data_IF_009170143004
#
_entry.id   IF_009170143004
#
_cell.length_a   1.000
_cell.length_b   1.000
_cell.length_c   1.000
_cell.angle_alpha   90.00
_cell.angle_beta   90.00
_cell.angle_gamma   90.00
#
_symmetry.space_group_name_H-M   'P 1'
#
loop_
_entity.id
_entity.type
_entity.pdbx_description
1 polymer ?
#
# COMPACT_ATOMS: atom_id res chain seq x y z
N UNK A 1 -52.82 -38.05 -8.08
CA UNK A 1 -52.46 -37.09 -9.26
C UNK A 1 -51.27 -36.15 -8.96
N UNK A 2 -50.79 -36.56 -7.81
CA UNK A 2 -49.34 -36.15 -7.75
C UNK A 2 -48.16 -36.67 -8.12
N UNK A 3 -48.31 -37.88 -8.53
CA UNK A 3 -47.47 -38.88 -9.71
C UNK A 3 -47.36 -38.01 -11.11
N UNK A 4 -48.41 -37.65 -11.64
CA UNK A 4 -48.26 -37.24 -13.18
C UNK A 4 -47.92 -35.50 -12.98
N UNK A 5 -47.80 -34.80 -12.05
CA UNK A 5 -47.06 -33.84 -12.00
C UNK A 5 -45.56 -33.73 -11.84
N UNK A 6 -44.73 -34.81 -10.89
CA UNK A 6 -43.84 -35.18 -10.71
C UNK A 6 -43.46 -35.81 -11.74
N UNK A 7 -43.77 -37.01 -12.56
CA UNK A 7 -43.41 -37.26 -13.81
C UNK A 7 -43.37 -36.14 -15.52
N UNK A 8 -43.90 -35.02 -15.55
CA UNK A 8 -44.06 -34.51 -15.84
C UNK A 8 -42.65 -33.45 -16.08
N UNK A 9 -42.92 -32.98 -14.59
CA UNK A 9 -41.14 -31.97 -14.32
C UNK A 9 -40.48 -32.76 -13.98
N UNK A 10 -39.98 -34.12 -14.06
CA UNK A 10 -38.85 -35.53 -14.07
C UNK A 10 -38.06 -35.31 -15.92
N UNK A 11 -39.70 -35.28 -16.91
CA UNK A 11 -39.37 -35.28 -17.96
C UNK A 11 -39.13 -33.88 -18.91
N UNK A 12 -39.18 -33.10 -18.02
CA UNK A 12 -38.39 -31.32 -18.31
C UNK A 12 -37.09 -31.65 -18.05
N UNK A 13 -36.72 -32.20 -16.98
CA UNK A 13 -35.04 -32.16 -16.71
C UNK A 13 -34.78 -33.19 -17.35
N UNK A 14 -35.16 -34.38 -18.34
CA UNK A 14 -34.57 -35.30 -19.10
C UNK A 14 -34.34 -34.26 -20.25
N UNK A 15 -35.27 -33.36 -20.63
CA UNK A 15 -35.18 -32.96 -22.21
C UNK A 15 -34.34 -31.99 -22.44
N UNK A 16 -34.35 -31.01 -20.93
CA UNK A 16 -33.54 -29.71 -20.64
C UNK A 16 -32.07 -30.00 -20.17
N UNK A 17 -30.99 -29.03 -21.03
CA UNK A 17 -29.53 -29.32 -21.08
C UNK A 17 -29.15 -28.65 -19.38
N UNK A 18 -28.98 -29.37 -18.62
CA UNK A 18 -28.38 -28.93 -17.20
C UNK A 18 -27.42 -28.40 -17.10
N UNK A 19 -26.55 -28.14 -17.88
CA UNK A 19 -24.84 -28.40 -17.95
C UNK A 19 -24.61 -26.75 -18.12
N UNK A 20 -25.31 -26.25 -19.13
CA UNK A 20 -25.30 -24.92 -18.47
C UNK A 20 -25.75 -23.98 -17.00
N UNK A 21 -26.00 -24.86 -15.85
CA UNK A 21 -26.28 -24.37 -14.56
C UNK A 21 -24.95 -25.38 -14.01
N UNK A 22 -24.87 -26.01 -14.21
CA UNK A 22 -23.33 -26.46 -13.94
C UNK A 22 -22.12 -25.91 -14.18
N UNK A 23 -21.91 -25.38 -15.39
CA UNK A 23 -21.43 -24.02 -15.76
C UNK A 23 -21.26 -23.26 -14.55
N UNK A 24 -22.29 -22.72 -14.94
CA UNK A 24 -22.61 -21.41 -13.90
C UNK A 24 -22.37 -21.33 -12.65
N UNK A 25 -22.86 -22.22 -11.69
CA UNK A 25 -22.23 -23.00 -10.60
C UNK A 25 -20.56 -22.80 -10.38
N UNK A 26 -19.89 -24.03 -11.05
CA UNK A 26 -18.96 -23.77 -11.10
C UNK A 26 -17.72 -22.32 -11.22
N UNK A 27 -18.47 -21.66 -12.44
CA UNK A 27 -17.99 -20.60 -12.52
C UNK A 27 -17.95 -19.31 -11.40
N UNK A 28 -19.15 -19.46 -10.42
CA UNK A 28 -19.87 -18.89 -9.31
C UNK A 28 -18.64 -18.82 -8.10
N UNK A 29 -18.15 -20.36 -7.91
CA UNK A 29 -17.32 -20.74 -7.62
C UNK A 29 -15.66 -20.40 -7.39
N UNK A 30 -15.16 -20.59 -8.37
CA UNK A 30 -14.40 -19.86 -9.18
C UNK A 30 -14.21 -18.48 -8.47
N UNK A 31 -15.30 -17.98 -9.41
CA UNK A 31 -15.31 -16.31 -8.65
C UNK A 31 -15.31 -15.89 -7.44
N UNK A 32 -15.93 -16.54 -6.75
CA UNK A 32 -16.04 -16.56 -4.94
C UNK A 32 -14.34 -16.62 -4.35
N UNK A 33 -13.86 -17.92 -4.97
CA UNK A 33 -12.32 -18.56 -4.42
C UNK A 33 -11.25 -16.80 -5.10
N UNK A 34 -11.69 -16.61 -6.28
CA UNK A 34 -10.31 -15.54 -6.97
C UNK A 34 -10.76 -14.61 -5.91
N UNK A 35 -12.22 -13.74 -5.71
CA UNK A 35 -12.29 -13.13 -4.37
C UNK A 35 -11.52 -13.06 -3.38
N UNK A 36 -12.20 -13.83 -3.15
CA UNK A 36 -11.05 -14.31 -1.19
C UNK A 36 -9.61 -14.30 -1.08
N UNK A 37 -8.61 -14.83 -2.45
CA UNK A 37 -7.52 -14.50 -2.11
C UNK A 37 -7.28 -13.50 -2.90
N UNK A 38 -7.74 -12.64 -3.91
CA UNK A 38 -7.92 -11.78 -3.52
C UNK A 38 -7.32 -10.39 -2.81
N UNK A 39 -8.88 -10.56 -1.87
CA UNK A 39 -8.33 -9.90 -0.27
C UNK A 39 -7.58 -10.23 0.46
N UNK A 40 -7.28 -11.48 0.33
CA UNK A 40 -6.40 -11.90 1.13
C UNK A 40 -4.96 -11.21 0.95
N UNK A 41 -4.55 -11.27 -0.16
CA UNK A 41 -3.53 -11.04 -1.04
C UNK A 41 -3.10 -9.15 -0.82
N UNK A 42 -4.23 -8.71 -0.77
CA UNK A 42 -4.09 -7.19 -0.88
C UNK A 42 -4.03 -6.78 0.55
N UNK A 43 -4.84 -7.29 1.49
CA UNK A 43 -4.85 -7.21 3.04
C UNK A 43 -3.12 -7.28 3.84
N UNK A 44 -2.45 -8.41 3.22
CA UNK A 44 -1.32 -8.95 3.14
C UNK A 44 -0.20 -7.92 2.48
N UNK A 45 -0.63 -7.50 1.48
CA UNK A 45 0.32 -6.79 0.65
C UNK A 45 0.19 -5.13 1.92
N UNK A 46 -1.03 -4.66 1.99
CA UNK A 46 -1.16 -3.48 2.72
C UNK A 46 -0.26 -3.59 4.48
N UNK A 47 -0.25 -5.05 4.96
CA UNK A 47 0.34 -5.28 6.41
C UNK A 47 1.62 -5.01 5.68
N UNK A 48 2.18 -5.84 5.34
CA UNK A 48 3.80 -5.66 4.21
C UNK A 48 4.43 -4.57 4.62
N UNK A 49 3.69 -3.68 3.78
CA UNK A 49 4.01 -2.14 3.06
C UNK A 49 4.13 -0.95 4.98
N UNK A 50 2.96 -1.46 5.17
CA UNK A 50 2.77 -0.50 6.80
C UNK A 50 4.08 -1.37 7.61
N UNK A 51 4.02 -2.95 8.14
CA UNK A 51 5.49 -3.38 8.89
C UNK A 51 6.80 -2.64 8.03
N UNK A 52 7.18 -2.84 7.12
CA UNK A 52 8.27 -2.06 6.49
C UNK A 52 8.11 -1.07 6.60
N UNK A 53 7.50 0.13 6.69
CA UNK A 53 8.00 1.49 7.03
C UNK A 53 8.16 1.33 8.56
N UNK A 54 7.08 0.79 9.56
CA UNK A 54 7.57 0.79 10.92
C UNK A 54 8.97 0.24 11.07
N UNK A 55 9.05 -0.66 10.58
CA UNK A 55 10.57 -1.63 10.99
C UNK A 55 11.35 -0.51 10.23
N UNK A 56 11.80 -0.55 9.11
CA UNK A 56 12.89 -0.08 8.57
C UNK A 56 13.15 1.56 8.95
N UNK A 57 11.66 2.19 9.57
CA UNK A 57 11.81 3.36 10.08
C UNK A 57 11.47 4.00 11.74
N UNK A 58 11.68 2.79 12.72
CA UNK A 58 11.46 2.44 13.91
C UNK A 58 12.20 3.72 14.44
N UNK A 59 12.93 4.25 14.48
CA UNK A 59 14.13 5.61 14.97
C UNK A 59 13.45 6.86 14.51
N UNK A 60 13.07 6.64 13.35
CA UNK A 60 12.55 8.06 12.73
C UNK A 60 11.12 8.08 12.44
N UNK A 61 10.08 6.74 12.14
CA UNK A 61 8.56 7.35 12.59
C UNK A 61 8.15 5.99 13.16
N UNK A 62 6.92 5.67 13.46
CA UNK A 62 6.13 7.05 13.62
C UNK A 62 6.55 8.61 14.44
N UNK A 63 7.43 7.75 15.39
CA UNK A 63 7.94 9.28 16.54
C UNK A 63 9.78 9.34 15.91
N UNK A 64 9.90 10.49 15.99
CA UNK A 64 11.24 10.84 15.53
C UNK A 64 12.15 10.83 16.91
N UNK A 65 12.92 10.27 16.55
CA UNK A 65 13.54 9.28 18.14
C UNK A 65 15.15 10.17 17.95
N UNK A 66 15.65 9.65 16.96
CA UNK A 66 17.24 10.33 16.18
C UNK A 66 17.26 10.07 15.54
N UNK A 67 18.68 10.81 14.09
CA UNK A 67 18.78 10.63 12.77
C UNK A 67 19.34 9.27 13.16
N UNK A 68 19.94 8.46 12.12
CA UNK A 68 20.59 7.43 12.17
C UNK A 68 21.94 8.37 11.91
N UNK A 69 23.22 7.65 11.80
CA UNK A 69 24.47 8.39 11.41
C UNK A 69 24.40 7.97 10.19
N UNK A 70 24.94 8.79 9.06
CA UNK A 70 24.98 8.86 7.64
C UNK A 70 23.82 8.50 6.91
N UNK A 71 22.52 9.18 7.37
CA UNK A 71 21.51 9.30 6.80
C UNK A 71 21.02 8.92 5.50
N UNK A 72 21.95 9.45 4.21
CA UNK A 72 21.53 9.02 2.94
C UNK A 72 22.05 7.61 2.87
N UNK A 73 23.19 7.06 2.92
CA UNK A 73 23.31 5.67 3.02
C UNK A 73 22.38 4.56 3.74
N UNK A 74 21.86 5.15 5.20
CA UNK A 74 20.94 5.07 5.76
C UNK A 74 19.53 4.29 4.93
N UNK A 75 19.46 5.96 4.29
CA UNK A 75 18.00 5.84 3.36
C UNK A 75 18.11 4.54 1.99
N UNK A 76 19.09 5.22 1.54
CA UNK A 76 19.74 3.73 0.26
C UNK A 76 19.66 2.87 0.26
N UNK A 77 20.12 2.04 1.75
CA UNK A 77 20.34 0.78 2.21
C UNK A 77 18.37 -0.09 2.11
N UNK A 78 17.33 0.91 2.63
CA UNK A 78 16.45 0.65 2.75
C UNK A 78 15.49 0.94 1.89
N UNK A 79 15.64 1.94 0.72
CA UNK A 79 14.92 2.20 -0.45
C UNK A 79 14.77 0.65 -1.13
N UNK A 80 15.23 -0.18 -1.56
CA UNK A 80 14.86 -1.39 -2.16
C UNK A 80 14.17 -2.39 -1.59
N UNK A 81 13.84 -2.29 -0.35
CA UNK A 81 12.95 -3.42 0.50
C UNK A 81 11.41 -2.40 0.81
N UNK A 82 11.49 -1.13 0.68
CA UNK A 82 10.26 -0.40 0.46
C UNK A 82 9.91 -0.26 -1.24
N UNK A 83 10.61 -0.63 -1.69
CA UNK A 83 10.07 -0.26 -3.19
C UNK A 83 9.46 -1.91 -3.64
N UNK A 84 10.18 -2.97 -3.31
CA UNK A 84 9.00 -4.28 -3.14
C UNK A 84 8.10 -3.98 -2.43
N UNK A 85 7.69 -3.30 -1.43
CA UNK A 85 6.65 -3.23 -1.09
C UNK A 85 5.60 -2.13 -1.86
N UNK A 86 6.45 -1.18 -2.06
CA UNK A 86 5.70 -0.17 -3.16
C UNK A 86 4.99 -1.39 -4.49
N UNK A 87 5.65 -2.04 -4.77
CA UNK A 87 5.30 -2.71 -6.17
C UNK A 87 4.40 -3.62 -5.96
N UNK A 88 4.30 -4.64 -4.92
CA UNK A 88 3.45 -5.79 -4.40
C UNK A 88 1.92 -4.48 -3.90
N UNK A 89 2.14 -3.77 -3.38
CA UNK A 89 1.14 -2.96 -3.10
C UNK A 89 0.03 -2.23 -4.04
N UNK A 90 1.17 -1.75 -5.37
CA UNK A 90 0.39 -1.02 -6.50
C UNK A 90 -0.70 -2.19 -7.15
N UNK A 91 -0.46 -3.19 -7.17
CA UNK A 91 -1.19 -4.58 -8.17
C UNK A 91 -2.63 -4.09 -7.22
N UNK A 92 -2.73 -3.72 -6.34
CA UNK A 92 -3.55 -3.54 -5.49
C UNK A 92 -4.76 -2.38 -5.27
N UNK A 93 -3.93 -1.02 -6.35
CA UNK A 93 -4.45 0.51 -6.13
C UNK A 93 -5.13 0.53 -7.01
N UNK A 94 -7.05 0.90 -6.70
CA UNK A 94 -7.57 1.46 -7.70
C UNK A 94 -7.17 2.43 -8.64
N UNK A 95 -7.13 2.27 -10.00
CA UNK A 95 -6.84 2.75 -10.81
C UNK A 95 -6.55 4.15 -11.18
N UNK A 96 -8.13 5.43 -10.72
CA UNK A 96 -8.31 6.27 -10.33
C UNK A 96 -7.08 6.88 -8.96
N UNK A 97 -6.84 6.26 -8.28
CA UNK A 97 -5.73 6.83 -7.07
C UNK A 97 -4.26 6.16 -7.32
N UNK A 98 -3.93 5.47 -8.74
CA UNK A 98 -2.53 4.84 -9.15
C UNK A 98 -1.46 5.94 -9.32
N UNK A 99 -2.65 7.15 -10.24
CA UNK A 99 -1.33 8.12 -10.28
C UNK A 99 -0.85 9.28 -9.16
N UNK A 100 -1.74 9.35 -7.98
CA UNK A 100 -1.17 10.14 -6.90
C UNK A 100 -0.24 8.95 -6.42
N UNK A 101 -0.88 7.91 -5.45
CA UNK A 101 0.00 7.11 -5.36
C UNK A 101 1.59 6.81 -6.01
N UNK A 102 1.73 6.22 -7.09
CA UNK A 102 3.17 6.66 -7.93
C UNK A 102 3.75 8.35 -7.47
N UNK A 103 2.42 9.43 -7.36
CA UNK A 103 3.25 10.62 -7.46
C UNK A 103 4.22 10.89 -5.64
N UNK A 104 3.44 10.66 -4.52
CA UNK A 104 3.54 9.82 -3.66
C UNK A 104 5.52 8.94 -3.04
N UNK A 105 5.22 8.28 -3.86
CA UNK A 105 6.03 7.11 -3.88
C UNK A 105 7.63 8.06 -4.51
N UNK A 106 7.49 8.93 -5.79
CA UNK A 106 8.61 9.54 -6.38
C UNK A 106 8.77 10.56 -5.26
N UNK A 107 8.00 11.48 -4.90
CA UNK A 107 8.17 12.48 -3.82
C UNK A 107 8.96 11.92 -2.77
N UNK A 108 8.61 10.73 -2.14
CA UNK A 108 9.67 9.89 -1.00
C UNK A 108 10.91 9.93 -1.43
N UNK A 109 10.85 8.68 -2.50
CA UNK A 109 12.19 8.60 -3.21
C UNK A 109 13.16 10.01 -3.48
N UNK A 110 12.77 10.69 -3.76
CA UNK A 110 13.47 12.01 -4.43
C UNK A 110 13.65 12.67 -2.69
N UNK A 111 13.05 12.47 -2.26
CA UNK A 111 13.61 13.51 -0.71
C UNK A 111 14.57 12.22 0.17
N UNK A 112 14.30 11.05 -0.02
CA UNK A 112 15.32 9.99 0.25
C UNK A 112 16.65 10.41 -0.24
N UNK A 113 17.07 10.66 -1.54
CA UNK A 113 18.37 10.58 -2.31
C UNK A 113 18.79 11.87 -1.40
N UNK A 114 17.93 13.08 -1.83
CA UNK A 114 18.51 14.16 -1.34
C UNK A 114 18.59 14.53 0.15
N UNK A 115 18.17 14.24 0.85
CA UNK A 115 19.00 14.07 2.41
C UNK A 115 19.99 13.93 2.57
N UNK A 116 20.39 14.76 3.42
CA UNK A 116 22.47 14.42 3.68
C UNK A 116 22.17 15.16 5.22
N UNK A 117 23.46 14.74 5.81
CA UNK A 117 23.80 14.97 7.28
C UNK A 117 23.73 16.64 7.51
N UNK A 118 24.09 17.36 6.14
CA UNK A 118 24.45 18.81 6.33
C UNK A 118 23.02 19.18 6.49
N UNK A 119 22.39 19.12 5.85
CA UNK A 119 20.50 19.33 5.92
C UNK A 119 20.02 19.06 6.97
N UNK A 120 20.59 17.84 7.69
CA UNK A 120 19.89 17.94 8.73
C UNK A 120 20.25 18.80 9.65
N UNK A 121 21.78 18.65 9.90
CA UNK A 121 22.50 19.88 11.56
C UNK A 121 21.92 21.55 10.85
N UNK A 122 21.71 21.66 9.51
CA UNK A 122 21.73 22.84 9.35
C UNK A 122 20.13 23.31 9.88
N UNK A 123 19.27 21.97 9.36
CA UNK A 123 18.08 22.24 9.96
C UNK A 123 17.64 22.32 12.11
N UNK A 124 18.54 21.81 12.30
CA UNK A 124 18.75 21.35 13.84
C UNK A 124 19.25 22.83 14.21
N UNK A 125 20.38 23.73 13.68
CA UNK A 125 20.99 25.02 13.55
C UNK A 125 19.87 25.70 13.88
N UNK A 126 18.89 26.13 12.90
CA UNK A 126 18.24 26.91 12.31
C UNK A 126 17.10 26.94 13.58
N UNK A 127 16.41 25.95 13.87
CA UNK A 127 15.60 25.42 15.32
C UNK A 127 15.78 25.95 16.48
N UNK A 128 17.16 26.13 16.36
CA UNK A 128 17.58 26.59 18.01
C UNK A 128 17.85 28.40 17.54
N UNK A 129 18.78 28.78 16.79
CA UNK A 129 18.76 30.58 16.79
C UNK A 129 17.25 31.19 16.73
N UNK A 130 16.83 31.63 18.05
CA UNK A 130 15.18 32.40 17.67
C UNK A 130 15.39 33.57 17.14
N UNK A 131 16.26 33.45 16.16
CA UNK A 131 16.25 35.16 15.72
C UNK A 131 17.08 35.21 14.26
N UNK A 132 16.85 34.23 13.78
CA UNK A 132 17.04 33.84 12.12
C UNK A 132 15.68 34.32 11.31
N UNK A 133 15.66 35.06 10.03
CA UNK A 133 14.51 34.80 9.31
C UNK A 133 14.37 33.44 8.88
N UNK A 134 12.74 32.96 9.10
CA UNK A 134 12.42 31.35 8.50
C UNK A 134 12.99 30.85 6.88
N UNK A 135 14.53 30.33 7.20
CA UNK A 135 14.85 29.46 6.37
C UNK A 135 13.24 28.97 5.45
N UNK A 136 13.40 29.22 4.46
CA UNK A 136 12.08 28.93 3.41
C UNK A 136 11.83 27.46 3.24
N UNK A 137 12.80 26.69 3.65
CA UNK A 137 13.35 25.50 3.59
C UNK A 137 12.09 24.55 4.88
N UNK A 138 11.43 23.68 4.47
CA UNK A 138 10.68 22.90 5.42
C UNK A 138 11.45 21.97 6.41
N UNK A 139 11.59 21.53 7.75
CA UNK A 139 11.93 20.80 8.29
C UNK A 139 12.22 19.72 7.88
N UNK A 140 13.43 18.81 7.78
CA UNK A 140 13.25 17.39 6.99
C UNK A 140 12.87 16.14 7.74
N UNK A 141 12.52 16.43 9.22
CA UNK A 141 11.58 15.60 10.07
C UNK A 141 9.72 16.11 9.42
N UNK A 142 9.81 16.96 9.64
CA UNK A 142 8.24 17.12 9.28
C UNK A 142 8.10 16.25 7.57
N UNK A 143 8.79 17.22 6.88
CA UNK A 143 8.46 16.76 5.32
C UNK A 143 8.44 15.09 5.50
N UNK A 144 9.36 14.07 5.87
CA UNK A 144 9.83 12.83 5.70
C UNK A 144 8.52 12.10 6.57
N UNK A 145 7.80 12.98 7.81
CA UNK A 145 6.66 12.31 7.96
C UNK A 145 4.99 12.34 7.17
N UNK A 146 5.26 13.55 6.47
CA UNK A 146 4.25 14.48 5.53
C UNK A 146 4.56 13.20 4.59
N UNK A 147 5.80 12.98 3.90
CA UNK A 147 5.61 12.06 2.91
C UNK A 147 5.33 10.57 2.48
N UNK A 148 5.78 9.97 4.85
CA UNK A 148 5.26 8.76 5.07
C UNK A 148 3.54 8.57 5.21
N UNK A 149 3.26 9.46 5.83
CA UNK A 149 1.85 9.86 5.76
C UNK A 149 0.93 9.70 4.81
N UNK A 150 1.37 10.81 3.39
CA UNK A 150 0.84 10.10 2.24
C UNK A 150 0.63 8.97 1.94
N UNK A 151 1.98 8.68 1.69
CA UNK A 151 2.00 7.02 1.62
C UNK A 151 0.84 5.56 2.08
N UNK A 152 1.22 6.25 3.66
CA UNK A 152 0.17 5.41 4.33
C UNK A 152 -1.16 5.52 4.10
N UNK A 153 -1.58 6.74 3.85
CA UNK A 153 -2.57 6.86 3.14
C UNK A 153 -3.73 6.05 2.38
N UNK A 154 -2.71 5.93 1.51
CA UNK A 154 -2.94 4.41 0.06
C UNK A 154 -3.16 2.88 0.96
N UNK A 155 -3.11 2.88 2.28
CA UNK A 155 -3.11 1.48 2.76
C UNK A 155 -4.26 1.76 3.65
N UNK A 156 -5.44 2.41 3.49
CA UNK A 156 -6.82 2.93 3.81
C UNK A 156 -8.25 2.64 3.00
N UNK A 157 -7.95 1.52 2.44
CA UNK A 157 -8.33 0.97 1.10
C UNK A 157 -9.61 0.29 1.02
#
# INVERSE_FOLDING_TARGET
>A
MDDENINQIVGYFETVPLWPFVLFGLLGIVAIMVDIINRKRRALAIDNFRYTIEKEFADMYPEHKRWPKNINHYLTARLPEMYHNFEVLRVFIPQDRLREYNIDWNNFRDFCRNLTDEKITAAEQNSTATNQPASTEPDPKIEFHQLLSKLLKHTHI
#
